data_IF_390077512665
#
_entry.id   IF_390077512665
#
_cell.length_a   1.000
_cell.length_b   1.000
_cell.length_c   1.000
_cell.angle_alpha   90.00
_cell.angle_beta   90.00
_cell.angle_gamma   90.00
#
_symmetry.space_group_name_H-M   'P 1'
#
loop_
_entity.id
_entity.type
_entity.pdbx_description
1 polymer ?
#
# COMPACT_ATOMS: atom_id res chain seq x y z
N UNK A 1 -48.17 26.75 21.21
CA UNK A 1 -47.49 25.93 19.97
C UNK A 1 -46.14 25.65 20.85
N UNK A 2 -46.17 24.26 21.15
CA UNK A 2 -45.18 23.68 21.66
C UNK A 2 -44.35 22.74 20.55
N UNK A 3 -43.39 23.12 20.61
CA UNK A 3 -42.30 22.99 19.19
C UNK A 3 -41.76 21.74 19.97
N UNK A 4 -42.03 20.73 20.12
CA UNK A 4 -41.27 19.31 20.49
C UNK A 4 -40.27 19.24 19.24
N UNK A 5 -38.84 19.85 19.81
CA UNK A 5 -37.36 19.56 18.93
C UNK A 5 -37.18 18.07 19.44
N UNK A 6 -37.80 17.08 18.85
CA UNK A 6 -37.24 15.70 18.80
C UNK A 6 -35.37 15.61 18.66
N UNK A 7 -34.86 15.28 19.50
CA UNK A 7 -33.69 15.16 19.49
C UNK A 7 -33.45 13.38 19.23
N UNK A 8 -32.71 13.31 18.28
CA UNK A 8 -32.43 11.82 17.76
C UNK A 8 -31.94 10.88 19.01
N UNK A 9 -32.41 9.62 19.38
CA UNK A 9 -31.80 8.85 20.71
C UNK A 9 -30.51 8.86 20.21
N UNK A 10 -29.54 9.14 21.43
CA UNK A 10 -28.22 9.25 21.60
C UNK A 10 -27.44 11.13 20.86
N UNK A 11 -28.49 11.79 20.46
CA UNK A 11 -27.93 13.42 20.50
C UNK A 11 -27.52 13.93 22.06
N UNK A 12 -28.33 13.27 22.60
CA UNK A 12 -28.97 14.14 23.97
C UNK A 12 -27.78 13.61 25.09
N UNK A 13 -27.07 12.49 24.79
CA UNK A 13 -26.29 11.75 25.46
C UNK A 13 -25.08 12.31 25.17
N UNK A 14 -24.60 12.66 23.58
CA UNK A 14 -23.53 13.32 22.87
C UNK A 14 -23.55 14.59 23.43
N UNK A 15 -24.21 15.60 23.48
CA UNK A 15 -24.39 16.90 24.43
C UNK A 15 -24.26 16.83 25.47
N UNK A 16 -24.40 16.10 26.54
CA UNK A 16 -24.53 15.85 27.45
C UNK A 16 -22.70 15.05 28.18
N UNK A 17 -22.49 14.31 26.90
CA UNK A 17 -20.84 14.27 27.13
C UNK A 17 -20.07 15.31 26.82
N UNK A 18 -20.40 16.21 25.87
CA UNK A 18 -20.18 17.31 25.34
C UNK A 18 -19.48 18.98 26.85
N UNK A 19 -20.95 18.71 27.08
CA UNK A 19 -20.98 19.73 27.92
C UNK A 19 -20.10 19.41 29.44
N UNK A 20 -19.98 18.03 29.81
CA UNK A 20 -19.08 18.14 30.72
C UNK A 20 -17.91 17.76 30.42
N UNK A 21 -17.40 17.66 28.61
CA UNK A 21 -16.39 17.81 28.76
C UNK A 21 -15.57 19.19 28.43
N UNK A 22 -16.58 19.67 28.82
CA UNK A 22 -16.27 21.91 28.91
C UNK A 22 -16.33 21.88 30.10
N UNK A 23 -16.86 21.65 31.02
CA UNK A 23 -16.62 21.66 32.49
C UNK A 23 -15.40 21.36 33.04
N UNK A 24 -14.76 20.02 32.59
CA UNK A 24 -12.93 20.16 33.09
C UNK A 24 -12.49 21.03 32.95
N UNK A 25 -11.46 21.30 33.59
CA UNK A 25 -10.45 21.94 33.58
C UNK A 25 -9.64 21.82 32.07
N UNK A 26 -8.41 22.81 31.56
CA UNK A 26 -7.69 22.34 30.59
C UNK A 26 -6.60 21.38 30.71
N UNK A 27 -6.05 21.22 32.22
CA UNK A 27 -5.48 20.34 32.89
C UNK A 27 -5.89 18.63 32.80
N UNK A 28 -7.09 18.81 33.14
CA UNK A 28 -8.12 17.40 33.14
C UNK A 28 -7.91 17.41 31.93
N UNK A 29 -8.92 18.01 31.06
CA UNK A 29 -8.85 17.86 29.47
C UNK A 29 -7.65 16.98 28.70
N UNK A 30 -6.27 17.61 29.26
CA UNK A 30 -5.18 17.56 28.43
C UNK A 30 -5.27 15.85 29.26
N UNK A 31 -5.46 15.70 30.38
CA UNK A 31 -4.93 14.07 31.12
C UNK A 31 -5.51 13.28 30.53
N UNK A 32 -6.76 13.66 30.13
CA UNK A 32 -7.81 12.26 29.41
C UNK A 32 -7.23 12.18 27.80
N UNK A 33 -7.36 13.62 27.03
CA UNK A 33 -6.96 13.13 25.85
C UNK A 33 -5.43 12.22 25.70
N UNK A 34 -4.72 12.49 26.66
CA UNK A 34 -3.52 11.66 26.70
C UNK A 34 -3.71 10.07 26.91
N UNK A 35 -4.40 10.06 27.58
CA UNK A 35 -4.89 8.42 27.73
C UNK A 35 -5.75 8.05 26.42
N UNK A 36 -6.52 8.81 26.31
CA UNK A 36 -7.19 8.16 25.12
C UNK A 36 -5.83 8.07 23.63
N UNK A 37 -4.95 8.75 23.43
CA UNK A 37 -3.74 8.31 22.56
C UNK A 37 -3.11 7.34 22.76
N UNK A 38 -2.79 7.63 23.93
CA UNK A 38 -1.81 6.41 24.45
C UNK A 38 -2.87 4.76 24.42
N UNK A 39 -4.26 5.11 24.68
CA UNK A 39 -4.86 3.90 24.48
C UNK A 39 -4.63 3.57 22.87
N UNK A 40 -5.25 4.61 22.12
CA UNK A 40 -5.36 4.25 20.52
C UNK A 40 -3.53 4.17 20.30
N UNK A 41 -2.87 4.26 20.68
CA UNK A 41 -1.54 3.68 20.48
C UNK A 41 -1.24 2.24 21.37
N UNK A 42 -1.86 1.93 21.67
CA UNK A 42 -1.55 0.62 22.39
C UNK A 42 -2.62 -0.14 21.45
N UNK A 43 -3.70 0.18 20.88
CA UNK A 43 -4.58 -0.77 20.02
C UNK A 43 -3.30 -0.67 19.07
N UNK A 44 -3.11 0.16 18.20
CA UNK A 44 -2.19 0.26 16.96
C UNK A 44 -0.83 -1.11 17.61
N UNK A 45 -0.12 -0.75 18.38
CA UNK A 45 0.89 -1.65 19.03
C UNK A 45 0.24 -2.99 18.92
N UNK A 46 -0.72 -3.88 19.87
CA UNK A 46 -1.55 -4.70 19.60
C UNK A 46 -1.61 -5.41 18.12
N UNK A 47 -2.69 -4.61 17.08
CA UNK A 47 -2.77 -5.13 15.85
C UNK A 47 -1.34 -5.42 15.19
N UNK A 48 -0.19 -4.79 15.60
CA UNK A 48 1.07 -4.36 14.73
C UNK A 48 1.67 -6.18 15.43
N UNK A 49 1.65 -6.47 16.79
CA UNK A 49 2.05 -7.44 17.55
C UNK A 49 1.41 -8.37 17.12
N UNK A 50 -0.36 -8.90 17.08
CA UNK A 50 -0.79 -9.94 16.41
C UNK A 50 -0.85 -10.00 15.29
N UNK A 51 -0.26 -9.24 14.47
CA UNK A 51 -0.43 -9.38 12.89
C UNK A 51 -1.93 -9.25 12.43
N UNK A 52 -2.71 -8.35 12.85
CA UNK A 52 -4.54 -8.73 12.26
C UNK A 52 -4.49 -7.01 12.40
N UNK A 53 -5.60 -6.73 11.54
CA UNK A 53 -6.70 -5.85 11.83
C UNK A 53 -7.37 -5.28 12.97
N UNK A 54 -7.98 -3.91 13.20
CA UNK A 54 -8.34 -3.62 14.18
C UNK A 54 -9.90 -4.32 14.24
N UNK A 55 -10.21 -5.07 13.17
CA UNK A 55 -11.32 -5.83 13.55
C UNK A 55 -10.79 -7.43 13.94
N UNK A 56 -9.55 -7.86 14.13
CA UNK A 56 -9.26 -8.90 14.21
C UNK A 56 -8.98 -10.13 13.18
N UNK A 57 -9.13 -9.58 11.99
CA UNK A 57 -8.65 -10.32 10.54
C UNK A 57 -7.24 -10.26 10.64
N UNK A 58 -7.07 -11.24 10.44
CA UNK A 58 -5.47 -11.56 10.16
C UNK A 58 -4.90 -11.07 8.70
N UNK A 59 -3.58 -10.42 9.11
CA UNK A 59 -3.02 -9.57 7.64
C UNK A 59 -2.91 -10.84 6.88
N UNK A 60 -2.52 -10.51 5.26
CA UNK A 60 -2.31 -11.10 4.67
C UNK A 60 -0.36 -11.24 4.52
N UNK A 61 0.05 -12.75 4.66
CA UNK A 61 1.55 -13.29 4.46
C UNK A 61 2.36 -12.32 3.87
N UNK A 62 3.83 -12.66 4.02
CA UNK A 62 4.62 -12.21 3.33
C UNK A 62 4.60 -12.98 1.76
N UNK A 63 4.83 -12.16 0.55
CA UNK A 63 4.71 -12.86 -0.60
C UNK A 63 6.21 -13.83 -1.15
N UNK A 64 7.28 -13.11 -0.20
CA UNK A 64 8.15 -13.44 -0.44
C UNK A 64 9.13 -13.85 0.83
N UNK A 65 9.21 -15.51 0.68
CA UNK A 65 9.97 -15.82 1.74
C UNK A 65 11.62 -15.63 1.84
N UNK A 66 12.01 -14.49 2.54
CA UNK A 66 13.71 -13.94 2.52
C UNK A 66 14.46 -15.50 2.76
N UNK A 67 15.35 -15.58 1.45
CA UNK A 67 16.30 -16.53 1.59
C UNK A 67 17.39 -16.31 2.58
N UNK A 68 17.85 -17.44 3.06
CA UNK A 68 18.45 -17.48 4.28
C UNK A 68 18.47 -17.09 5.74
N UNK A 69 17.23 -17.13 6.18
CA UNK A 69 17.06 -17.41 7.92
C UNK A 69 15.91 -16.59 7.88
N UNK A 70 15.47 -17.18 8.68
CA UNK A 70 14.28 -16.85 9.33
C UNK A 70 13.87 -15.55 10.09
N UNK A 71 14.12 -14.41 9.35
CA UNK A 71 13.95 -13.10 9.94
C UNK A 71 12.32 -13.53 11.00
N UNK A 72 12.07 -14.00 12.14
CA UNK A 72 10.98 -13.70 12.90
C UNK A 72 10.38 -12.54 13.14
N UNK A 73 11.00 -11.69 12.49
CA UNK A 73 10.13 -10.80 12.60
C UNK A 73 8.91 -10.20 11.92
N UNK A 74 8.09 -10.13 13.14
CA UNK A 74 6.69 -9.15 12.67
C UNK A 74 6.49 -8.07 11.88
N UNK A 75 5.68 -8.27 10.69
CA UNK A 75 5.45 -6.81 9.59
C UNK A 75 5.18 -5.88 10.55
N UNK A 76 5.65 -4.74 10.51
CA UNK A 76 5.62 -3.14 10.73
C UNK A 76 6.19 -2.93 12.39
N UNK A 77 6.47 -4.08 12.86
CA UNK A 77 6.94 -4.15 14.57
C UNK A 77 6.72 -2.66 14.97
N UNK A 78 7.92 -2.14 14.22
CA UNK A 78 8.31 -0.71 14.89
C UNK A 78 7.32 0.35 14.30
N UNK A 79 6.28 0.06 13.68
CA UNK A 79 5.40 0.88 13.34
C UNK A 79 4.55 1.53 14.58
N UNK A 80 4.11 0.60 15.41
CA UNK A 80 3.38 1.48 16.68
C UNK A 80 4.48 2.04 17.68
N UNK A 81 5.42 1.26 17.58
CA UNK A 81 6.79 1.99 18.22
C UNK A 81 6.99 3.68 18.71
N UNK A 82 7.07 3.70 17.00
CA UNK A 82 7.34 5.07 16.34
C UNK A 82 6.39 5.88 15.95
N UNK A 83 4.85 5.48 16.50
CA UNK A 83 3.59 6.49 16.88
C UNK A 83 4.01 7.55 17.99
N UNK A 84 4.08 8.70 17.55
CA UNK A 84 4.00 9.93 18.51
C UNK A 84 2.67 10.16 18.38
N UNK A 85 2.51 10.95 19.41
CA UNK A 85 1.04 11.67 20.07
C UNK A 85 1.08 13.08 20.17
N UNK A 86 0.38 13.99 20.33
CA UNK A 86 0.67 15.53 20.38
C UNK A 86 -0.74 16.02 20.32
N UNK A 87 -1.16 16.88 21.71
CA UNK A 87 -2.01 17.42 22.38
C UNK A 87 -2.42 18.81 21.21
N UNK A 88 -3.19 19.30 20.93
CA UNK A 88 -3.11 20.95 20.84
C UNK A 88 -5.12 21.00 21.25
N UNK A 89 -4.81 22.33 21.29
CA UNK A 89 -5.50 23.29 21.81
C UNK A 89 -6.38 22.74 23.14
N UNK A 90 -5.41 22.97 23.75
CA UNK A 90 -5.56 22.65 25.23
C UNK A 90 -6.19 21.38 25.39
N UNK A 91 -6.15 20.43 24.92
CA UNK A 91 -6.52 18.66 25.33
C UNK A 91 -8.13 18.54 24.38
N UNK A 92 -8.49 19.54 23.80
CA UNK A 92 -9.53 19.63 22.57
C UNK A 92 -9.68 18.80 21.42
N UNK A 93 -7.59 18.87 20.94
CA UNK A 93 -7.16 17.91 19.87
C UNK A 93 -6.16 16.59 20.15
N UNK A 94 -6.27 15.94 19.97
CA UNK A 94 -5.62 14.62 19.72
C UNK A 94 -4.99 14.65 18.29
N UNK A 95 -3.38 14.24 18.06
CA UNK A 95 -3.04 14.01 17.11
C UNK A 95 -2.15 12.67 17.52
N UNK A 96 -2.15 11.68 16.39
CA UNK A 96 -1.22 10.76 15.88
C UNK A 96 -0.34 11.10 15.35
N UNK A 97 0.73 10.80 14.99
CA UNK A 97 1.74 11.45 13.68
C UNK A 97 3.21 10.23 13.78
N UNK A 98 3.97 10.33 12.98
CA UNK A 98 5.31 10.18 12.40
C UNK A 98 5.99 11.20 11.97
N UNK A 99 6.99 11.72 13.19
CA UNK A 99 7.95 12.44 12.78
C UNK A 99 8.99 12.05 11.35
N UNK A 100 9.33 10.96 11.19
CA UNK A 100 9.80 10.81 9.78
C UNK A 100 8.64 10.45 8.98
N UNK A 101 9.05 11.84 7.30
CA UNK A 101 7.98 11.69 6.99
C UNK A 101 8.37 9.99 5.64
N UNK A 102 9.69 9.77 5.68
CA UNK A 102 9.58 8.52 5.05
C UNK A 102 8.60 6.93 5.27
N UNK A 103 9.07 7.19 6.63
CA UNK A 103 8.00 6.33 7.60
C UNK A 103 6.83 6.45 7.71
N UNK A 104 6.10 8.09 7.66
CA UNK A 104 4.65 7.81 7.65
C UNK A 104 4.01 7.36 6.45
N UNK A 105 5.34 7.65 4.77
CA UNK A 105 4.55 7.09 3.63
C UNK A 105 4.58 5.50 3.72
N UNK A 106 5.70 5.10 3.88
CA UNK A 106 5.78 3.61 4.30
C UNK A 106 4.45 2.88 5.23
N UNK A 107 3.99 3.25 5.77
CA UNK A 107 2.83 2.95 6.96
C UNK A 107 1.66 3.13 6.08
N UNK A 108 1.76 4.82 5.38
CA UNK A 108 0.62 5.36 5.06
C UNK A 108 -0.16 3.94 3.40
N UNK A 109 0.81 3.60 2.66
CA UNK A 109 1.21 2.21 2.25
C UNK A 109 0.56 1.06 2.57
N UNK A 110 0.85 0.61 3.93
CA UNK A 110 0.05 -0.46 4.14
C UNK A 110 -1.26 -0.28 4.59
N UNK A 111 -1.52 0.95 5.41
CA UNK A 111 -2.79 1.09 5.85
C UNK A 111 -3.55 1.01 5.29
N UNK A 112 -3.48 1.42 3.85
CA UNK A 112 -4.45 1.54 2.89
C UNK A 112 -4.45 0.66 1.97
N UNK A 113 -3.18 -0.08 1.77
CA UNK A 113 -2.74 -1.35 0.41
C UNK A 113 -2.78 -0.27 -0.76
N UNK A 114 -2.04 0.71 -0.59
CA UNK A 114 -2.24 1.76 -1.49
C UNK A 114 -0.81 1.12 -3.22
N UNK A 115 -0.85 2.08 -3.96
CA UNK A 115 0.03 1.41 -5.43
C UNK A 115 1.19 2.17 -5.56
N UNK A 116 2.32 1.55 -5.09
CA UNK A 116 3.78 1.97 -4.91
C UNK A 116 4.09 1.55 -6.44
N UNK A 117 4.92 3.14 -6.95
CA UNK A 117 5.68 3.31 -8.51
C UNK A 117 6.73 2.36 -8.12
N UNK A 118 7.27 1.54 -9.06
CA UNK A 118 8.79 1.15 -8.73
C UNK A 118 9.50 2.11 -9.24
N UNK A 119 10.17 2.60 -8.41
CA UNK A 119 11.08 3.54 -8.66
C UNK A 119 12.69 3.15 -9.59
N UNK A 120 12.57 3.26 -10.58
CA UNK A 120 14.23 2.84 -11.28
C UNK A 120 15.75 3.84 -10.47
N UNK A 121 16.35 2.81 -9.85
CA UNK A 121 17.58 3.02 -9.31
C UNK A 121 18.62 3.93 -10.63
N UNK A 122 19.22 4.44 -10.15
CA UNK A 122 20.27 4.91 -10.73
C UNK A 122 21.31 3.88 -11.58
N UNK A 123 21.51 2.76 -10.83
CA UNK A 123 21.87 1.46 -12.12
C UNK A 123 20.48 0.94 -13.02
N UNK A 124 19.62 0.84 -12.29
CA UNK A 124 18.32 1.01 -13.55
C UNK A 124 19.01 1.47 -14.70
N UNK A 125 18.75 2.75 -14.70
CA UNK A 125 18.51 4.01 -15.64
C UNK A 125 20.20 3.67 -16.60
N UNK A 126 21.03 3.33 -15.49
CA UNK A 126 22.49 3.37 -16.76
C UNK A 126 22.49 1.76 -17.04
N UNK A 127 21.94 0.83 -16.51
CA UNK A 127 21.48 -0.41 -17.12
C UNK A 127 20.81 -0.21 -18.32
N UNK A 128 19.32 0.27 -18.45
CA UNK A 128 18.77 0.91 -19.17
C UNK A 128 19.36 1.37 -20.73
N UNK A 129 20.10 2.67 -20.32
CA UNK A 129 21.35 3.46 -21.43
C UNK A 129 21.88 2.42 -22.28
N UNK A 130 22.45 1.15 -21.21
CA UNK A 130 23.71 0.51 -21.85
C UNK A 130 22.97 -0.28 -22.99
N UNK A 131 21.45 -0.87 -22.14
CA UNK A 131 21.14 -1.49 -23.35
C UNK A 131 20.30 -0.88 -24.48
N UNK A 132 19.96 0.32 -24.29
CA UNK A 132 19.22 1.53 -25.94
C UNK A 132 20.54 1.59 -26.47
N UNK A 133 21.98 1.57 -25.71
CA UNK A 133 23.16 2.14 -26.80
C UNK A 133 23.08 0.66 -27.54
N UNK A 134 22.89 -0.91 -27.43
CA UNK A 134 22.92 -1.87 -27.63
C UNK A 134 21.91 -2.28 -28.65
N UNK A 135 21.14 -1.40 -28.77
CA UNK A 135 20.05 -1.63 -29.69
C UNK A 135 20.04 -2.14 -31.39
N UNK A 136 20.86 -0.93 -31.62
CA UNK A 136 21.41 -1.19 -33.20
C UNK A 136 22.40 -2.05 -33.74
N UNK A 137 22.76 -2.98 -32.37
CA UNK A 137 23.54 -4.04 -32.62
C UNK A 137 23.27 -5.43 -33.50
N UNK A 138 23.53 -6.23 -33.97
CA UNK A 138 23.10 -7.55 -34.08
C UNK A 138 22.14 -8.62 -33.12
N UNK A 139 21.02 -8.50 -33.80
CA UNK A 139 20.01 -9.66 -32.49
C UNK A 139 20.84 -10.90 -32.04
N UNK A 140 21.25 -11.21 -30.92
CA UNK A 140 21.06 -11.66 -30.00
C UNK A 140 21.23 -13.61 -30.26
N UNK A 141 21.83 -14.23 -30.30
CA UNK A 141 21.25 -15.91 -30.65
C UNK A 141 20.44 -16.36 -29.78
N UNK A 142 20.07 -15.65 -28.43
CA UNK A 142 19.06 -16.16 -27.54
C UNK A 142 17.91 -15.68 -28.43
N UNK A 143 17.39 -14.29 -28.90
CA UNK A 143 16.33 -13.91 -30.03
C UNK A 143 16.25 -14.25 -30.48
N UNK A 144 17.06 -14.51 -31.35
CA UNK A 144 17.27 -15.26 -33.36
C UNK A 144 16.18 -17.05 -32.88
N UNK A 145 17.08 -17.50 -31.51
CA UNK A 145 15.96 -19.01 -31.23
C UNK A 145 14.55 -18.60 -30.47
N UNK A 146 14.42 -17.67 -29.63
CA UNK A 146 12.81 -17.27 -29.32
C UNK A 146 11.91 -16.75 -30.48
N UNK A 147 12.56 -16.27 -31.44
CA UNK A 147 11.76 -15.72 -32.58
C UNK A 147 11.16 -16.67 -33.51
N UNK A 148 12.22 -17.61 -34.17
CA UNK A 148 11.89 -19.55 -34.15
C UNK A 148 11.20 -19.93 -33.12
N UNK A 149 11.03 -20.04 -32.19
CA UNK A 149 10.32 -20.78 -31.10
C UNK A 149 9.05 -20.23 -31.60
N UNK A 150 8.61 -18.86 -31.95
CA UNK A 150 7.27 -17.80 -31.95
C UNK A 150 7.01 -18.49 -33.27
N UNK A 151 7.59 -18.44 -33.92
CA UNK A 151 7.32 -19.21 -35.27
C UNK A 151 7.19 -17.91 -36.65
N UNK A 152 8.20 -17.54 -36.08
CA UNK A 152 8.74 -16.10 -36.80
C UNK A 152 8.81 -15.97 -38.52
N UNK A 153 8.21 -15.43 -39.46
CA UNK A 153 8.24 -16.05 -40.80
C UNK A 153 8.47 -14.63 -41.46
N UNK A 154 9.19 -14.72 -42.32
CA UNK A 154 9.03 -13.77 -43.67
C UNK A 154 8.55 -14.03 -45.11
N UNK A 155 7.71 -12.89 -45.13
CA UNK A 155 7.62 -12.68 -46.93
C UNK A 155 8.16 -13.51 -47.94
N UNK A 156 7.39 -14.57 -48.55
CA UNK A 156 8.62 -15.21 -49.99
C UNK A 156 7.87 -14.98 -51.07
N UNK A 157 7.50 -14.21 -51.69
CA UNK A 157 6.92 -14.03 -53.04
C UNK A 157 5.31 -14.04 -52.44
N UNK A 158 4.77 -14.41 -53.96
CA UNK A 158 3.19 -14.92 -53.69
C UNK A 158 3.20 -16.38 -54.70
N UNK A 159 1.99 -17.32 -54.29
CA UNK A 159 1.76 -18.12 -54.92
C UNK A 159 1.36 -17.98 -56.62
N UNK A 160 1.35 -19.28 -57.14
CA UNK A 160 0.04 -18.86 -58.58
C UNK A 160 -0.98 -18.39 -58.75
N UNK A 161 -1.77 -18.20 -57.40
CA UNK A 161 -3.17 -18.02 -57.23
C UNK A 161 -3.44 -17.03 -56.72
N UNK A 162 -2.03 -15.94 -56.40
CA UNK A 162 -1.69 -14.26 -55.76
C UNK A 162 -1.66 -14.77 -54.18
N UNK A 163 -1.89 -15.77 -53.60
CA UNK A 163 -1.87 -15.72 -52.03
C UNK A 163 -0.40 -15.51 -51.68
N UNK A 164 -0.26 -14.74 -50.53
CA UNK A 164 0.74 -14.51 -50.47
C UNK A 164 1.60 -15.71 -49.71
N UNK A 165 3.19 -16.08 -49.92
CA UNK A 165 3.87 -17.34 -49.62
C UNK A 165 4.31 -16.86 -48.02
N UNK A 166 4.54 -17.45 -46.69
CA UNK A 166 6.13 -16.96 -46.15
C UNK A 166 6.48 -18.27 -45.80
N UNK A 167 8.15 -17.96 -45.41
CA UNK A 167 9.04 -18.89 -44.97
C UNK A 167 9.67 -18.54 -43.87
N UNK A 168 9.89 -19.84 -43.08
CA UNK A 168 10.41 -19.87 -41.92
C UNK A 168 12.17 -19.41 -42.16
N UNK A 169 12.67 -18.10 -41.12
CA UNK A 169 13.76 -17.45 -41.36
C UNK A 169 14.78 -18.51 -40.33
N UNK A 170 16.06 -18.51 -41.22
CA UNK A 170 17.35 -19.25 -40.53
C UNK A 170 17.71 -18.26 -39.64
N UNK A 171 18.09 -18.96 -38.01
CA UNK A 171 18.84 -18.04 -36.90
C UNK A 171 19.79 -17.45 -37.78
N UNK A 172 21.19 -17.72 -38.29
CA UNK A 172 22.12 -16.99 -39.01
C UNK A 172 21.18 -15.91 -39.65
N UNK A 173 20.48 -15.62 -40.25
CA UNK A 173 19.60 -14.37 -41.38
C UNK A 173 19.21 -13.87 -40.70
N UNK A 174 18.48 -14.22 -39.23
CA UNK A 174 17.74 -13.16 -38.59
C UNK A 174 19.03 -12.09 -37.93
N UNK A 175 20.22 -12.95 -37.35
CA UNK A 175 21.36 -12.55 -37.00
C UNK A 175 21.60 -11.08 -37.68
N UNK A 176 21.81 -11.28 -39.14
CA UNK A 176 22.23 -10.47 -40.13
C UNK A 176 21.55 -9.02 -40.18
N UNK A 177 19.88 -9.69 -40.55
CA UNK A 177 19.01 -8.56 -40.84
C UNK A 177 18.32 -7.92 -40.09
N UNK A 178 18.93 -8.12 -39.04
CA UNK A 178 17.41 -7.70 -37.51
C UNK A 178 18.98 -7.26 -36.44
N UNK A 179 18.27 -6.18 -36.09
CA UNK A 179 19.23 -5.42 -34.85
C UNK A 179 18.42 -6.35 -33.62
N UNK A 180 19.05 -5.92 -32.41
CA UNK A 180 18.31 -6.38 -30.95
C UNK A 180 17.40 -5.51 -30.53
N UNK A 181 17.22 -4.27 -30.91
CA UNK A 181 15.70 -3.66 -30.66
C UNK A 181 14.65 -4.40 -31.39
N UNK A 182 15.21 -4.43 -32.54
CA UNK A 182 13.88 -5.03 -33.52
C UNK A 182 13.71 -6.33 -33.09
N UNK A 183 14.57 -7.47 -33.05
CA UNK A 183 14.17 -8.80 -32.70
C UNK A 183 13.49 -8.58 -31.27
N UNK A 184 14.08 -7.88 -30.19
CA UNK A 184 12.87 -7.73 -29.24
C UNK A 184 11.32 -6.91 -29.32
N UNK A 185 11.60 -6.04 -30.03
CA UNK A 185 9.85 -5.83 -30.05
C UNK A 185 9.45 -6.53 -30.88
N UNK A 186 9.60 -7.30 -31.86
CA UNK A 186 9.05 -8.06 -32.62
C UNK A 186 8.46 -9.64 -31.90
N UNK A 187 9.54 -9.85 -31.20
CA UNK A 187 9.02 -11.03 -29.87
C UNK A 187 8.33 -10.55 -28.85
N UNK A 188 8.00 -9.47 -28.62
CA UNK A 188 7.16 -9.10 -27.67
C UNK A 188 5.81 -9.02 -28.01
N UNK A 189 5.20 -8.37 -29.25
CA UNK A 189 4.29 -8.67 -30.06
C UNK A 189 3.60 -10.20 -30.30
N UNK A 190 4.85 -10.65 -30.97
CA UNK A 190 4.54 -12.24 -30.80
C UNK A 190 4.19 -13.46 -29.82
N UNK A 191 4.94 -12.73 -28.48
CA UNK A 191 4.44 -13.14 -27.01
C UNK A 191 2.69 -12.58 -26.82
N UNK A 192 2.39 -11.20 -27.44
CA UNK A 192 1.51 -10.51 -26.90
C UNK A 192 0.19 -11.69 -27.66
N UNK A 193 0.39 -11.39 -29.18
CA UNK A 193 -0.64 -12.47 -29.71
C UNK A 193 -1.01 -14.06 -29.19
N UNK A 194 0.03 -14.49 -28.59
CA UNK A 194 0.21 -15.93 -28.43
C UNK A 194 -0.35 -15.80 -26.96
N UNK A 195 -0.65 -15.09 -25.85
CA UNK A 195 -1.31 -15.02 -25.06
C UNK A 195 -0.20 -15.18 -23.57
N UNK A 196 1.25 -15.52 -23.83
CA UNK A 196 2.42 -15.34 -23.30
C UNK A 196 2.13 -13.95 -21.96
N UNK A 197 2.11 -14.39 -21.34
CA UNK A 197 2.37 -13.35 -20.08
C UNK A 197 3.56 -12.97 -19.91
N UNK A 198 3.84 -11.87 -20.41
CA UNK A 198 5.81 -11.21 -20.46
C UNK A 198 5.90 -10.25 -18.79
N UNK A 199 6.37 -11.01 -18.29
CA UNK A 199 6.49 -10.04 -17.02
C UNK A 199 7.52 -8.54 -17.22
N UNK A 200 6.83 -8.25 -17.53
CA UNK A 200 6.81 -6.48 -17.81
C UNK A 200 7.37 -6.16 -16.29
N UNK A 201 8.43 -5.74 -15.87
CA UNK A 201 9.18 -4.90 -14.93
C UNK A 201 7.50 -4.02 -14.33
N UNK A 202 7.12 -4.39 -13.69
CA UNK A 202 6.11 -4.12 -13.00
C UNK A 202 6.35 -2.59 -12.58
N UNK A 203 5.24 -1.65 -13.67
CA UNK A 203 5.40 -0.08 -13.10
C UNK A 203 5.19 0.25 -12.04
N UNK A 204 4.60 -0.20 -11.27
CA UNK A 204 4.26 -0.17 -10.10
C UNK A 204 3.66 -1.78 -9.39
N UNK A 205 3.48 -1.87 -8.09
CA UNK A 205 2.91 -2.68 -7.12
C UNK A 205 2.09 -2.47 -6.81
N UNK A 206 0.80 -3.04 -6.43
CA UNK A 206 -0.12 -2.75 -5.22
C UNK A 206 0.17 -3.56 -4.01
N UNK A 207 0.25 -2.56 -2.71
CA UNK A 207 0.65 -3.92 -1.73
C UNK A 207 -0.84 -4.23 -1.11
N UNK A 208 -0.32 -5.45 -0.21
CA UNK A 208 -1.65 -5.49 0.67
C UNK A 208 -2.01 -4.80 1.31
N UNK A 209 -2.76 -4.64 1.94
CA UNK A 209 -3.45 -3.49 3.42
C UNK A 209 -3.31 -4.23 4.31
N UNK A 210 -3.25 -3.42 5.50
CA UNK A 210 -2.81 -4.14 6.64
C UNK A 210 -2.95 -2.94 7.34
N UNK A 211 -4.20 -3.09 7.69
CA UNK A 211 -4.36 -1.82 8.79
C UNK A 211 -4.50 -2.43 10.10
N UNK A 212 -3.61 -1.15 10.93
CA UNK A 212 -3.26 -1.52 12.25
C UNK A 212 -3.37 -0.05 12.90
N UNK A 213 -4.19 0.86 12.54
CA UNK A 213 -4.82 2.27 12.96
C UNK A 213 -6.24 2.04 12.88
N UNK A 214 -6.63 1.86 13.66
CA UNK A 214 -8.43 1.86 13.87
C UNK A 214 -9.04 3.65 13.43
N UNK A 215 -9.66 3.29 12.37
CA UNK A 215 -10.14 4.62 11.68
C UNK A 215 -11.74 4.64 11.54
N UNK A 216 -12.27 3.53 12.33
CA UNK A 216 -13.83 3.50 12.73
C UNK A 216 -13.77 4.91 13.56
N UNK A 217 -15.03 5.17 13.58
CA UNK A 217 -14.88 6.44 14.42
C UNK A 217 -16.31 6.38 15.70
N UNK A 218 -16.85 4.85 15.63
CA UNK A 218 -17.33 4.67 16.46
C UNK A 218 -16.92 3.96 17.90
N UNK A 219 -15.76 2.92 17.20
CA UNK A 219 -14.94 2.44 18.30
C UNK A 219 -14.17 3.31 18.62
N UNK A 220 -13.86 4.29 18.12
CA UNK A 220 -13.22 5.77 18.70
C UNK A 220 -13.73 6.62 19.42
N UNK A 221 -15.05 6.69 19.43
CA UNK A 221 -15.82 7.77 20.56
C UNK A 221 -16.05 7.06 21.64
N UNK A 222 -16.23 5.44 21.68
CA UNK A 222 -16.22 4.38 22.68
C UNK A 222 -15.41 4.75 23.83
N UNK A 223 -14.06 4.78 22.90
CA UNK A 223 -12.78 4.61 24.09
C UNK A 223 -12.86 6.01 24.53
N UNK A 224 -12.99 7.38 23.77
CA UNK A 224 -13.27 8.84 24.25
C UNK A 224 -14.18 8.79 25.69
N UNK A 225 -15.07 8.43 25.26
CA UNK A 225 -16.06 8.18 26.16
C UNK A 225 -15.42 7.42 27.50
N UNK A 226 -15.02 6.66 27.34
CA UNK A 226 -14.46 5.48 28.28
C UNK A 226 -13.65 6.33 28.94
N UNK A 227 -12.79 7.03 28.23
CA UNK A 227 -11.77 7.89 29.19
C UNK A 227 -12.32 8.98 29.58
N UNK A 228 -13.13 9.42 29.05
CA UNK A 228 -13.82 10.71 29.99
C UNK A 228 -14.72 10.51 30.43
N UNK A 229 -15.76 9.38 31.37
CA UNK A 229 -15.96 9.40 32.64
C UNK A 229 -15.19 8.33 33.34
N UNK A 230 -14.18 8.06 33.12
CA UNK A 230 -12.94 7.54 33.84
C UNK A 230 -12.54 9.10 34.56
N UNK A 231 -12.52 10.22 33.42
CA UNK A 231 -11.58 11.29 34.06
C UNK A 231 -12.83 12.50 34.29
N UNK A 232 -13.91 12.06 35.07
CA UNK A 232 -15.43 12.73 35.37
C UNK A 232 -15.43 12.29 36.71
N UNK A 233 -15.57 10.92 37.04
CA UNK A 233 -15.37 10.22 38.61
C UNK A 233 -13.85 10.69 39.44
N UNK A 234 -12.90 10.59 38.39
CA UNK A 234 -11.54 11.31 39.53
C UNK A 234 -11.99 13.11 39.83
N UNK A 235 -12.68 13.50 39.10
CA UNK A 235 -13.04 15.07 39.32
C UNK A 235 -14.14 15.18 40.09
N UNK A 236 -14.48 13.93 40.89
CA UNK A 236 -15.60 14.02 41.79
C UNK A 236 -16.86 14.13 41.02
N UNK A 237 -17.63 13.94 39.96
CA UNK A 237 -18.47 14.27 38.90
C UNK A 237 -18.96 12.86 39.21
N UNK A 238 -19.92 12.40 40.05
CA UNK A 238 -21.24 10.67 39.74
C UNK A 238 -21.81 10.73 38.84
N UNK A 239 -21.68 10.46 37.64
CA UNK A 239 -22.71 10.22 36.61
C UNK A 239 -23.65 9.44 37.22
N UNK A 240 -24.70 9.50 37.92
CA UNK A 240 -25.83 8.51 37.65
C UNK A 240 -26.43 8.28 36.61
N UNK A 241 -26.35 6.69 36.26
CA UNK A 241 -26.99 5.88 35.01
C UNK A 241 -27.73 6.83 34.90
#
# INVERSE_FOLDING_TARGET
MKILMGLKPGTVEKLKHTLLYLRLTPKMRNQVMQKVLWRLKKNAEKNVTHQQSPEGKAWAPRKKKLKGGVRKNKLLKESAANLNSKLEQQGERGKLFYKNSHWAKVRAIHQYGLEVPVEQTEKDKKALEKLLAQNNQPATPQQARRLRELGYQVRNGKTKTGKQKYKKVRLKSIRQTMSRGQAGLIIRMMEKQKGINIRRGLASYKMAKREFLDEDLKRNADIITEELLKGFEKAGYHLQP
#
